data_IF_059114529937
#
_entry.id   IF_059114529937
#
_cell.length_a   1.000
_cell.length_b   1.000
_cell.length_c   1.000
_cell.angle_alpha   90.00
_cell.angle_beta   90.00
_cell.angle_gamma   90.00
#
_symmetry.space_group_name_H-M   'P 1'
#
loop_
_entity.id
_entity.type
_entity.pdbx_description
1 polymer ?
#
# COMPACT_ATOMS: atom_id res chain seq x y z
N UNK A 1 -2.83 23.97 -13.07
CA UNK A 1 -3.78 23.33 -13.17
C UNK A 1 -3.79 22.84 -14.38
N UNK A 2 -4.74 21.27 -14.92
CA UNK A 2 -4.68 20.37 -15.76
C UNK A 2 -3.77 20.68 -16.67
N UNK A 3 -2.80 19.97 -16.54
CA UNK A 3 -1.89 19.71 -17.86
C UNK A 3 -1.06 18.65 -17.67
N UNK A 4 -0.97 17.86 -18.80
CA UNK A 4 -0.47 16.28 -18.68
C UNK A 4 0.44 16.74 -19.68
N UNK A 5 1.77 15.51 -19.19
CA UNK A 5 3.42 15.99 -20.18
C UNK A 5 2.99 14.27 -20.76
N UNK A 6 2.95 14.50 -21.95
CA UNK A 6 2.77 13.07 -22.83
C UNK A 6 4.00 13.59 -23.64
N UNK A 7 4.90 12.22 -23.11
CA UNK A 7 6.48 12.10 -23.40
C UNK A 7 7.32 13.42 -23.49
N UNK A 8 7.14 14.12 -22.72
CA UNK A 8 7.85 15.12 -22.63
C UNK A 8 7.26 16.75 -23.22
N UNK A 9 6.22 16.64 -23.99
CA UNK A 9 5.23 17.43 -24.53
C UNK A 9 4.06 17.64 -23.59
N UNK A 10 4.12 19.12 -23.22
CA UNK A 10 2.79 19.28 -21.69
C UNK A 10 1.35 19.81 -23.00
N UNK A 11 0.56 19.17 -22.43
CA UNK A 11 -0.63 19.73 -23.21
C UNK A 11 -1.58 19.64 -22.33
N UNK A 12 -2.34 20.72 -22.57
CA UNK A 12 -3.67 20.85 -21.39
C UNK A 12 -5.14 20.15 -21.51
N UNK A 13 -5.44 19.99 -20.52
CA UNK A 13 -6.40 18.99 -20.21
C UNK A 13 -7.53 19.67 -20.36
N UNK A 14 -8.45 19.60 -21.78
CA UNK A 14 -9.57 20.44 -21.66
C UNK A 14 -11.03 19.33 -21.39
N UNK A 15 -11.01 18.61 -20.43
CA UNK A 15 -11.85 16.84 -20.26
C UNK A 15 -12.12 17.42 -18.94
N UNK A 16 -13.56 16.61 -18.30
CA UNK A 16 -13.47 16.76 -17.18
C UNK A 16 -12.31 14.89 -16.35
N UNK A 17 -12.05 14.64 -15.87
CA UNK A 17 -11.45 13.81 -15.28
C UNK A 17 -11.78 13.05 -14.26
N UNK A 18 -12.06 11.51 -14.33
CA UNK A 18 -12.44 11.06 -13.05
C UNK A 18 -11.79 9.91 -12.72
N UNK A 19 -11.29 9.11 -11.45
CA UNK A 19 -10.76 8.35 -10.81
C UNK A 19 -11.59 7.15 -10.12
N UNK A 20 -11.55 6.21 -11.01
CA UNK A 20 -12.38 4.93 -10.43
C UNK A 20 -11.60 4.06 -10.03
N UNK A 21 -11.37 3.47 -8.81
CA UNK A 21 -10.89 2.48 -8.30
C UNK A 21 -11.18 0.66 -8.79
N UNK A 22 -10.13 0.14 -9.89
CA UNK A 22 -10.60 -1.03 -9.92
C UNK A 22 -9.86 -2.21 -9.67
N UNK A 23 -8.65 -1.77 -8.60
CA UNK A 23 -7.68 -2.50 -8.22
C UNK A 23 -8.06 -3.90 -7.86
N UNK A 24 -9.02 -4.59 -7.69
CA UNK A 24 -9.59 -5.42 -7.11
C UNK A 24 -8.47 -5.75 -5.62
N UNK A 25 -7.49 -4.69 -4.98
CA UNK A 25 -6.61 -4.98 -3.67
C UNK A 25 -7.53 -4.69 -2.83
N UNK A 26 -7.36 -5.46 -1.52
CA UNK A 26 -8.13 -5.46 -0.53
C UNK A 26 -7.95 -4.39 0.24
N UNK A 27 -9.06 -3.47 0.85
CA UNK A 27 -8.60 -2.74 1.65
C UNK A 27 -8.23 -2.44 2.63
N UNK A 28 -7.86 -0.95 3.16
CA UNK A 28 -6.99 -1.17 4.11
C UNK A 28 -7.69 -1.97 5.80
N UNK A 29 -9.06 -1.73 5.97
CA UNK A 29 -9.37 -2.50 6.82
C UNK A 29 -9.92 -4.00 6.89
N UNK A 30 -10.05 -4.61 5.15
CA UNK A 30 -9.70 -5.93 4.87
C UNK A 30 -8.43 -6.56 5.25
N UNK A 31 -7.34 -5.72 4.96
CA UNK A 31 -5.94 -6.10 5.36
C UNK A 31 -6.23 -6.28 6.83
N UNK A 32 -6.22 -5.48 7.95
CA UNK A 32 -6.48 -5.68 9.42
C UNK A 32 -6.83 -6.66 9.73
N UNK A 33 -8.49 -7.27 9.55
CA UNK A 33 -9.37 -8.07 9.37
C UNK A 33 -8.87 -9.03 9.30
N UNK A 34 -8.03 -9.57 7.94
CA UNK A 34 -7.33 -10.64 7.84
C UNK A 34 -6.44 -10.96 8.64
N UNK A 35 -5.24 -9.99 8.73
CA UNK A 35 -4.01 -10.37 9.44
C UNK A 35 -4.98 -10.81 11.04
N UNK A 36 -5.54 -9.95 11.78
CA UNK A 36 -6.25 -10.65 12.97
C UNK A 36 -6.92 -11.87 12.74
N UNK A 37 -7.97 -12.40 11.91
CA UNK A 37 -8.10 -14.16 11.44
C UNK A 37 -7.21 -15.07 11.23
N UNK A 38 -6.10 -14.74 11.14
CA UNK A 38 -4.70 -15.54 10.90
C UNK A 38 -3.93 -16.16 12.26
N UNK A 39 -4.17 -14.99 13.45
CA UNK A 39 -3.06 -15.17 14.62
C UNK A 39 -2.47 -15.48 14.71
N UNK A 40 -1.46 -14.49 13.73
CA UNK A 40 0.40 -14.99 13.34
C UNK A 40 1.00 -14.57 14.57
N UNK A 41 1.76 -15.31 14.92
CA UNK A 41 2.90 -14.66 15.61
C UNK A 41 4.03 -13.72 15.14
N UNK A 42 3.98 -13.41 13.73
CA UNK A 42 5.00 -12.48 12.67
C UNK A 42 4.29 -11.95 11.45
N UNK A 43 4.39 -11.20 11.13
CA UNK A 43 3.93 -10.39 9.91
C UNK A 43 5.04 -9.55 9.28
N UNK A 44 5.19 -10.01 7.99
CA UNK A 44 6.41 -9.12 6.90
C UNK A 44 5.92 -8.42 5.99
N UNK A 45 5.62 -6.87 5.94
CA UNK A 45 4.94 -6.43 5.07
C UNK A 45 6.07 -5.41 4.26
N UNK A 46 5.69 -5.64 2.77
CA UNK A 46 6.05 -5.46 1.40
C UNK A 46 5.35 -4.72 0.52
N UNK A 47 5.95 -4.48 -0.48
CA UNK A 47 5.07 -3.79 -1.99
C UNK A 47 4.33 -2.77 -1.21
N UNK A 48 4.61 -1.99 -0.42
CA UNK A 48 4.43 -0.31 -0.49
C UNK A 48 5.12 0.77 -0.17
N UNK A 49 4.85 1.84 -0.74
CA UNK A 49 5.36 2.94 -0.83
C UNK A 49 5.73 3.72 0.41
N UNK A 50 4.33 3.42 1.47
CA UNK A 50 4.42 3.49 3.09
C UNK A 50 3.98 2.37 3.54
N UNK A 51 4.28 1.73 4.66
CA UNK A 51 3.92 0.25 5.58
C UNK A 51 3.56 0.79 6.71
N UNK A 52 4.15 2.49 7.55
CA UNK A 52 3.81 2.93 8.99
C UNK A 52 1.86 2.57 8.62
N UNK A 53 1.22 3.18 7.68
CA UNK A 53 0.11 3.09 7.88
C UNK A 53 -0.91 1.93 8.04
N UNK A 54 -0.42 0.85 7.71
CA UNK A 54 -0.49 -0.47 7.98
C UNK A 54 0.04 -1.42 9.31
N UNK A 55 1.03 -0.90 9.31
CA UNK A 55 1.81 -1.06 10.65
C UNK A 55 1.79 -0.67 11.60
N UNK A 56 1.49 0.15 12.50
CA UNK A 56 1.03 0.70 13.26
C UNK A 56 -0.36 -0.48 13.69
N UNK A 57 -1.54 0.01 13.03
CA UNK A 57 -2.65 -1.06 13.88
C UNK A 57 -2.30 -2.36 13.66
N UNK A 58 -1.11 -3.16 13.26
CA UNK A 58 -1.06 -4.59 13.45
C UNK A 58 0.07 -4.64 14.84
N UNK A 59 0.52 -4.00 15.06
CA UNK A 59 1.67 -3.98 16.26
C UNK A 59 1.30 -4.31 17.40
N UNK A 60 -0.05 -4.59 18.02
CA UNK A 60 -0.89 -5.01 19.07
C UNK A 60 -1.21 -6.52 18.59
N UNK A 61 -1.36 -6.92 17.15
CA UNK A 61 -1.79 -8.32 16.63
C UNK A 61 -0.10 -9.25 16.47
N UNK A 62 0.68 -8.88 15.91
CA UNK A 62 1.93 -9.43 15.83
C UNK A 62 3.28 -8.79 15.78
N UNK A 63 4.52 -9.61 15.63
CA UNK A 63 5.57 -8.84 15.53
C UNK A 63 5.97 -8.16 14.04
N UNK A 64 5.79 -6.89 14.04
CA UNK A 64 5.82 -6.74 12.30
C UNK A 64 7.37 -5.98 12.04
N UNK A 65 7.57 -7.10 10.38
CA UNK A 65 8.67 -6.76 10.16
C UNK A 65 8.82 -5.64 9.11
N UNK A 66 9.43 -4.61 8.41
CA UNK A 66 9.22 -3.82 7.23
C UNK A 66 10.26 -4.20 6.41
N UNK A 67 11.20 -4.70 5.76
CA UNK A 67 12.19 -4.80 5.45
C UNK A 67 12.63 -4.21 4.55
N UNK A 68 13.85 -3.87 3.83
CA UNK A 68 13.89 -2.91 2.24
C UNK A 68 14.18 -4.11 1.51
N UNK A 69 14.40 -4.01 0.58
CA UNK A 69 14.70 -4.48 -0.86
C UNK A 69 16.26 -5.18 -0.76
N UNK A 70 16.36 -6.06 -0.60
CA UNK A 70 17.42 -7.28 -0.55
C UNK A 70 18.07 -7.29 0.99
N UNK A 71 17.04 -6.70 1.97
CA UNK A 71 17.07 -7.10 3.00
C UNK A 71 16.84 -8.33 3.80
N UNK A 72 17.69 -9.00 4.09
CA UNK A 72 17.30 -10.66 5.07
C UNK A 72 16.84 -10.71 6.27
N UNK A 73 15.48 -10.76 6.25
CA UNK A 73 15.15 -11.26 8.14
C UNK A 73 15.23 -12.45 9.04
N UNK A 74 15.73 -12.75 9.77
CA UNK A 74 15.49 -13.99 10.49
C UNK A 74 13.59 -14.32 11.14
N UNK A 75 13.53 -14.96 11.02
CA UNK A 75 11.90 -15.45 11.31
C UNK A 75 12.04 -16.43 12.79
#
# INVERSE_FOLDING_TARGET
>A
KGQLDFYGVREKIECEVQYFDFSAHAGHSELIEFAKACTPEKIVLMHSDNREALAEPLKDVAEIYTPNTGETVEL
#
